data_IF_974442948282
#
_entry.id   IF_974442948282
#
_cell.length_a   1.000
_cell.length_b   1.000
_cell.length_c   1.000
_cell.angle_alpha   90.00
_cell.angle_beta   90.00
_cell.angle_gamma   90.00
#
_symmetry.space_group_name_H-M   'P 1'
#
loop_
_entity.id
_entity.type
_entity.pdbx_description
1 polymer ?
#
# COMPACT_ATOMS: atom_id res chain seq x y z
N UNK A 1 20.05 -20.65 -8.39
CA UNK A 1 18.66 -19.45 -7.50
C UNK A 1 19.77 -18.86 -7.53
N UNK A 2 19.31 -17.50 -7.96
CA UNK A 2 20.08 -16.01 -8.16
C UNK A 2 20.13 -14.99 -6.44
N UNK A 3 21.07 -15.02 -6.21
CA UNK A 3 20.81 -13.85 -4.62
C UNK A 3 21.15 -12.79 -5.15
N UNK A 4 20.11 -12.01 -4.60
CA UNK A 4 20.68 -10.63 -4.71
C UNK A 4 20.26 -9.52 -3.40
N UNK A 5 21.39 -8.30 -3.13
CA UNK A 5 21.43 -8.33 -1.63
C UNK A 5 20.97 -6.53 -1.79
N UNK A 6 19.79 -6.06 -0.69
CA UNK A 6 19.60 -4.93 -0.24
C UNK A 6 20.32 -4.16 0.22
N UNK A 7 20.68 -2.52 0.12
CA UNK A 7 20.22 -2.02 -0.93
C UNK A 7 20.80 -2.05 -2.37
N UNK A 8 21.52 -3.22 -2.22
CA UNK A 8 23.03 -3.02 -3.32
C UNK A 8 22.41 -3.13 -4.66
N UNK A 9 21.48 -4.07 -4.66
CA UNK A 9 20.72 -5.03 -6.14
C UNK A 9 19.73 -4.38 -6.47
N UNK A 10 19.00 -3.24 -6.09
CA UNK A 10 17.37 -2.74 -5.94
C UNK A 10 17.76 -2.38 -7.16
N UNK A 11 18.52 -2.04 -7.74
CA UNK A 11 17.87 -1.73 -9.57
C UNK A 11 17.77 -2.86 -9.96
N UNK A 12 18.63 -4.07 -9.90
CA UNK A 12 18.67 -5.56 -10.91
C UNK A 12 17.47 -6.10 -10.31
N UNK A 13 17.06 -5.99 -9.16
CA UNK A 13 15.78 -6.21 -8.86
C UNK A 13 14.36 -5.83 -9.03
N UNK A 14 14.56 -4.63 -9.27
CA UNK A 14 13.16 -3.91 -9.91
C UNK A 14 12.75 -3.90 -11.47
N UNK A 15 13.81 -4.02 -12.42
CA UNK A 15 13.96 -5.03 -13.48
C UNK A 15 13.38 -5.82 -13.83
N UNK A 16 13.64 -6.84 -12.71
CA UNK A 16 13.30 -8.37 -12.16
C UNK A 16 11.44 -8.56 -11.97
N UNK A 17 11.37 -7.25 -11.02
CA UNK A 17 9.91 -7.12 -10.77
C UNK A 17 9.06 -6.58 -12.03
N UNK A 18 9.42 -5.80 -13.00
CA UNK A 18 9.19 -5.12 -14.04
C UNK A 18 8.92 -6.16 -14.95
N UNK A 19 10.14 -7.17 -15.10
CA UNK A 19 9.80 -8.50 -16.02
C UNK A 19 9.33 -9.67 -15.74
N UNK A 20 8.38 -9.63 -14.49
CA UNK A 20 8.00 -10.51 -13.79
C UNK A 20 8.31 -11.92 -13.61
N UNK A 21 9.86 -11.77 -13.35
CA UNK A 21 11.11 -12.94 -13.42
C UNK A 21 11.22 -13.39 -12.18
N UNK A 22 10.22 -13.88 -11.52
CA UNK A 22 10.27 -14.07 -9.87
C UNK A 22 10.39 -15.30 -9.55
N UNK A 23 10.56 -16.33 -10.62
CA UNK A 23 10.94 -17.39 -10.12
C UNK A 23 12.88 -17.80 -9.86
N UNK A 24 13.05 -18.54 -8.69
CA UNK A 24 14.60 -19.22 -8.35
C UNK A 24 15.37 -17.90 -8.02
N UNK A 25 15.09 -16.47 -7.58
CA UNK A 25 15.23 -15.25 -6.80
C UNK A 25 15.43 -15.69 -5.68
N UNK A 26 16.59 -14.72 -5.07
CA UNK A 26 16.59 -15.17 -3.15
C UNK A 26 16.70 -13.58 -3.07
N UNK A 27 16.38 -12.22 -2.50
CA UNK A 27 16.42 -11.55 -1.79
C UNK A 27 16.85 -11.47 -0.35
N UNK A 28 17.98 -11.05 -0.35
CA UNK A 28 18.89 -10.87 1.26
C UNK A 28 19.36 -9.47 1.46
N UNK A 29 19.50 -9.24 3.08
CA UNK A 29 20.02 -8.04 3.36
C UNK A 29 21.06 -8.18 4.97
N UNK A 30 21.70 -7.51 5.05
CA UNK A 30 22.96 -7.39 6.36
C UNK A 30 22.35 -7.29 7.28
N UNK A 31 21.87 -6.13 7.29
CA UNK A 31 20.86 -5.82 8.76
C UNK A 31 19.80 -4.96 8.35
N UNK A 32 19.12 -3.94 9.13
CA UNK A 32 18.18 -3.21 8.79
C UNK A 32 17.35 -2.62 10.34
N UNK A 33 17.21 -1.38 10.59
CA UNK A 33 16.70 -0.37 11.02
C UNK A 33 15.57 -0.76 11.51
N UNK A 34 15.68 -1.27 13.07
CA UNK A 34 14.39 -1.70 13.51
C UNK A 34 13.17 -0.79 13.94
N UNK A 35 13.59 0.63 13.89
CA UNK A 35 12.73 1.67 14.27
C UNK A 35 12.08 2.10 13.01
N UNK A 36 12.83 2.28 12.09
CA UNK A 36 12.79 2.39 10.93
C UNK A 36 11.36 1.70 10.13
N UNK A 37 12.01 0.55 10.23
CA UNK A 37 10.86 -0.47 10.19
C UNK A 37 9.60 -0.70 10.91
N UNK A 38 9.50 -0.48 11.99
CA UNK A 38 8.47 -0.13 13.05
C UNK A 38 7.48 1.10 12.44
N UNK A 39 8.50 1.91 12.32
CA UNK A 39 7.51 3.35 11.55
C UNK A 39 6.90 2.95 10.28
N UNK A 40 7.51 3.13 9.41
CA UNK A 40 6.98 2.47 8.56
C UNK A 40 5.36 1.46 8.08
N UNK A 41 5.70 0.77 9.43
CA UNK A 41 5.02 -0.44 9.76
C UNK A 41 3.59 0.08 9.53
N UNK A 42 3.73 0.80 10.92
CA UNK A 42 2.64 2.05 11.51
C UNK A 42 2.16 2.58 10.28
N UNK A 43 2.90 3.57 9.30
CA UNK A 43 1.98 3.98 8.64
C UNK A 43 1.74 3.59 7.48
N UNK A 44 1.71 2.46 7.15
CA UNK A 44 0.78 1.50 6.36
C UNK A 44 -0.15 0.81 6.54
N UNK A 45 -0.05 0.35 8.03
CA UNK A 45 -1.62 0.31 8.80
C UNK A 45 -2.45 1.16 8.92
N UNK A 46 -1.91 2.16 9.38
CA UNK A 46 -2.63 3.72 9.56
C UNK A 46 -3.59 3.91 8.07
N UNK A 47 -2.68 3.79 7.18
CA UNK A 47 -2.85 4.38 6.07
C UNK A 47 -4.15 3.06 5.24
N UNK A 48 -3.69 1.87 5.28
CA UNK A 48 -4.93 0.59 5.43
C UNK A 48 -6.16 0.77 5.64
N UNK A 49 -6.16 1.41 7.28
CA UNK A 49 -7.23 1.94 7.67
C UNK A 49 -8.31 2.71 7.49
N UNK A 50 -7.35 4.04 6.96
CA UNK A 50 -7.61 5.36 6.66
C UNK A 50 -8.92 4.80 4.93
N UNK A 51 -7.92 3.91 4.20
CA UNK A 51 -8.88 3.36 2.83
C UNK A 51 -9.76 2.37 3.15
N UNK A 52 -10.22 2.49 4.04
CA UNK A 52 -11.15 0.83 4.70
C UNK A 52 -12.81 1.58 4.20
N UNK A 53 -13.90 1.05 4.30
CA UNK A 53 -14.68 1.53 4.27
C UNK A 53 -15.25 1.83 5.59
N UNK A 54 -15.33 2.99 6.06
CA UNK A 54 -15.56 4.10 7.24
C UNK A 54 -17.07 3.21 8.07
N UNK A 55 -16.64 2.33 8.40
CA UNK A 55 -17.58 2.10 9.98
C UNK A 55 -17.08 2.69 11.41
N UNK A 56 -18.10 2.52 12.01
CA UNK A 56 -18.08 3.32 13.52
C UNK A 56 -16.87 2.81 14.03
N UNK A 57 -16.56 1.20 14.11
CA UNK A 57 -15.16 1.25 14.30
C UNK A 57 -13.84 1.57 13.83
N UNK A 58 -13.69 1.69 12.51
CA UNK A 58 -12.75 2.29 11.64
C UNK A 58 -12.47 3.63 11.99
N UNK A 59 -14.28 4.05 11.83
CA UNK A 59 -13.93 5.71 12.29
C UNK A 59 -13.45 5.80 13.63
N UNK A 60 -13.82 5.44 14.94
CA UNK A 60 -13.17 5.70 15.82
C UNK A 60 -11.20 5.51 15.79
N UNK A 61 -10.85 4.55 15.56
CA UNK A 61 -9.83 3.85 15.74
C UNK A 61 -9.06 5.08 14.66
N UNK A 62 -9.62 5.74 14.02
CA UNK A 62 -8.86 6.64 13.04
C UNK A 62 -8.79 7.92 13.74
N UNK A 63 -9.95 8.18 14.59
CA UNK A 63 -9.74 9.47 15.28
C UNK A 63 -8.97 9.17 16.71
N UNK A 64 -9.00 8.53 17.24
CA UNK A 64 -7.68 8.14 18.26
C UNK A 64 -6.09 7.90 17.53
N UNK A 65 -5.89 7.15 16.48
CA UNK A 65 -4.69 7.04 16.16
C UNK A 65 -4.12 8.29 15.36
N UNK A 66 -4.91 9.39 14.23
CA UNK A 66 -4.56 10.45 13.51
C UNK A 66 -3.56 11.21 13.75
N UNK A 67 -4.01 11.99 15.62
CA UNK A 67 -3.04 12.60 15.85
C UNK A 67 -1.56 12.18 16.15
N UNK A 68 -1.26 10.93 16.18
CA UNK A 68 0.25 10.00 16.29
C UNK A 68 0.75 10.53 14.79
N UNK A 69 0.37 10.94 13.88
CA UNK A 69 0.59 10.76 12.20
C UNK A 69 0.74 12.39 11.87
N UNK A 70 0.50 13.71 12.50
CA UNK A 70 0.62 15.05 12.47
C UNK A 70 1.83 15.48 11.52
N UNK A 71 2.69 14.64 12.43
CA UNK A 71 4.22 15.19 12.28
C UNK A 71 4.84 14.59 10.64
N UNK A 72 4.30 12.97 10.37
CA UNK A 72 4.51 12.80 9.26
C UNK A 72 4.02 13.72 7.93
N UNK A 73 2.39 13.69 7.97
CA UNK A 73 1.72 14.49 7.23
C UNK A 73 1.95 15.61 6.99
N UNK A 74 2.54 16.74 7.96
CA UNK A 74 3.42 18.23 7.82
C UNK A 74 4.51 17.59 6.86
N UNK A 75 5.56 16.86 7.37
CA UNK A 75 6.87 16.44 6.24
C UNK A 75 6.64 15.99 5.47
N UNK A 76 5.85 15.73 4.80
CA UNK A 76 5.27 14.95 3.51
C UNK A 76 4.44 15.59 2.34
N UNK A 77 3.54 16.52 3.47
CA UNK A 77 2.68 17.38 1.82
C UNK A 77 2.51 18.60 2.68
N UNK A 78 3.29 18.89 3.88
CA UNK A 78 2.46 20.33 4.59
C UNK A 78 1.48 20.63 5.01
N UNK A 79 0.48 19.55 5.08
CA UNK A 79 -0.80 19.83 5.57
C UNK A 79 -1.35 18.70 6.46
N UNK A 80 -1.86 19.03 7.51
CA UNK A 80 -2.30 17.93 8.59
C UNK A 80 -4.19 17.65 7.71
N UNK A 81 -4.42 16.37 7.41
CA UNK A 81 -5.44 15.68 7.29
C UNK A 81 -6.58 15.86 8.46
N UNK A 82 -7.98 16.91 7.61
CA UNK A 82 -9.07 16.74 8.85
C UNK A 82 -9.87 15.69 9.06
N UNK A 83 -9.98 14.88 9.97
CA UNK A 83 -11.36 13.69 9.75
C UNK A 83 -12.41 14.43 10.04
N UNK A 84 -13.23 13.86 8.67
CA UNK A 84 -14.54 14.74 8.69
C UNK A 84 -15.94 13.72 9.81
N UNK A 85 -17.04 14.36 9.95
CA UNK A 85 -17.85 13.73 10.62
C UNK A 85 -18.28 12.23 9.71
N UNK A 86 -18.50 11.47 10.57
CA UNK A 86 -18.29 9.69 10.00
C UNK A 86 -19.53 9.98 8.95
N UNK A 87 -20.47 9.90 8.66
CA UNK A 87 -21.67 10.50 7.67
C UNK A 87 -21.13 10.90 6.50
N UNK A 88 -20.61 11.64 7.00
CA UNK A 88 -19.93 13.08 5.46
C UNK A 88 -18.59 12.04 4.86
N UNK A 89 -18.13 11.26 5.67
CA UNK A 89 -16.30 10.10 5.13
C UNK A 89 -17.28 9.04 4.32
N UNK A 90 -18.34 8.66 4.94
CA UNK A 90 -18.91 7.50 4.64
C UNK A 90 -19.56 7.84 3.36
N UNK A 91 -20.55 9.02 3.01
CA UNK A 91 -21.05 9.36 1.49
C UNK A 91 -19.84 9.59 0.30
N UNK A 92 -18.42 10.48 1.25
CA UNK A 92 -17.48 10.58 0.04
C UNK A 92 -16.49 9.11 -0.30
N UNK A 93 -16.63 8.17 0.80
CA UNK A 93 -16.05 6.77 0.49
C UNK A 93 -17.12 5.95 -0.97
N UNK A 94 -18.15 6.04 -0.37
CA UNK A 94 -19.20 5.47 -1.88
C UNK A 94 -18.63 6.31 -3.30
N UNK A 95 -18.65 7.69 -3.23
CA UNK A 95 -18.56 8.80 -3.82
C UNK A 95 -17.32 8.30 -5.05
N UNK A 96 -15.97 8.05 -4.24
CA UNK A 96 -14.82 8.01 -4.75
C UNK A 96 -14.21 6.50 -5.24
N UNK A 97 -14.78 5.55 -4.43
CA UNK A 97 -14.26 4.30 -4.22
C UNK A 97 -14.76 3.03 -4.61
N UNK A 98 -16.58 3.35 -4.74
CA UNK A 98 -17.66 2.31 -4.91
C UNK A 98 -18.56 2.40 -6.06
N UNK A 99 -18.99 3.53 -6.16
CA UNK A 99 -20.02 3.90 -7.20
C UNK A 99 -20.45 5.45 -7.31
N UNK A 100 -20.55 6.14 -8.51
CA UNK A 100 -20.88 7.72 -8.64
C UNK A 100 -21.42 7.09 -10.26
N UNK A 101 -22.30 8.66 -10.45
CA UNK A 101 -23.24 8.76 -11.51
C UNK A 101 -22.41 8.16 -12.83
N UNK A 102 -21.00 9.29 -12.97
CA UNK A 102 -19.99 8.92 -13.78
C UNK A 102 -19.29 7.50 -14.04
N UNK A 103 -19.20 6.76 -13.15
CA UNK A 103 -18.34 5.79 -12.54
C UNK A 103 -17.85 6.32 -11.70
N UNK A 104 -16.67 5.26 -11.42
CA UNK A 104 -15.91 5.05 -9.79
C UNK A 104 -14.40 5.83 -10.31
N UNK A 105 -14.26 7.17 -9.57
CA UNK A 105 -13.39 8.19 -10.02
C UNK A 105 -12.77 7.85 -9.52
N UNK A 106 -11.92 6.81 -8.33
CA UNK A 106 -11.10 6.53 -8.21
C UNK A 106 -11.13 5.05 -7.50
N UNK A 107 -11.10 3.75 -8.39
CA UNK A 107 -11.16 2.39 -8.28
C UNK A 107 -9.53 1.92 -6.99
N UNK A 108 -10.63 1.69 -5.71
CA UNK A 108 -9.55 0.95 -4.87
C UNK A 108 -8.61 -0.02 -5.45
N UNK A 109 -8.92 -0.78 -6.53
CA UNK A 109 -8.08 -1.97 -6.88
C UNK A 109 -6.77 -1.58 -7.74
N UNK A 110 -5.89 -2.24 -7.52
CA UNK A 110 -4.61 -2.14 -8.39
C UNK A 110 -4.99 -2.74 -9.60
N UNK A 111 -5.73 -3.62 -10.09
CA UNK A 111 -6.03 -4.60 -11.34
C UNK A 111 -6.42 -3.34 -12.56
N UNK A 112 -6.98 -2.43 -12.08
CA UNK A 112 -7.88 -1.53 -12.69
C UNK A 112 -6.59 -0.42 -13.32
N UNK A 113 -5.70 -0.56 -12.58
CA UNK A 113 -4.51 0.73 -13.15
C UNK A 113 -3.44 0.01 -14.04
N UNK A 114 -3.30 -1.88 -13.35
CA UNK A 114 -1.98 -2.45 -13.63
C UNK A 114 -2.78 -3.35 -15.07
N UNK A 115 -3.32 -3.31 -15.34
CA UNK A 115 -3.99 -4.22 -17.03
C UNK A 115 -4.43 -3.29 -17.76
N UNK A 116 -3.65 -3.70 -19.02
CA UNK A 116 -4.07 -2.99 -20.29
C UNK A 116 -5.95 -2.75 -20.37
N UNK A 117 -6.37 -3.19 -20.22
CA UNK A 117 -7.69 -3.26 -20.02
C UNK A 117 -8.73 -2.51 -18.83
N UNK A 118 -7.76 -2.03 -17.99
CA UNK A 118 -8.74 -1.74 -16.77
C UNK A 118 -9.41 -2.15 -16.10
N UNK A 119 -9.50 -3.37 -16.28
CA UNK A 119 -10.79 -4.69 -15.76
C UNK A 119 -10.23 -5.38 -14.42
N UNK A 120 -11.16 -5.65 -13.82
CA UNK A 120 -10.78 -6.24 -12.45
C UNK A 120 -10.70 -7.71 -12.87
N UNK A 121 -9.53 -8.17 -11.89
CA UNK A 121 -9.77 -9.88 -12.08
C UNK A 121 -8.63 -10.22 -13.14
N UNK A 122 -7.98 -9.35 -12.90
CA UNK A 122 -6.75 -9.42 -14.24
C UNK A 122 -5.75 -10.37 -13.25
N UNK A 123 -4.76 -10.43 -14.68
CA UNK A 123 -3.35 -11.18 -14.24
C UNK A 123 -2.29 -10.66 -12.72
N UNK A 124 -3.29 -9.59 -12.62
CA UNK A 124 -2.25 -8.69 -11.38
C UNK A 124 -2.93 -9.38 -10.09
N UNK A 125 -4.38 -9.48 -9.58
CA UNK A 125 -4.71 -10.21 -9.06
C UNK A 125 -4.35 -11.51 -8.38
N UNK A 126 -4.21 -12.06 -9.46
CA UNK A 126 -3.88 -13.80 -9.36
C UNK A 126 -2.06 -13.82 -8.75
N UNK A 127 -1.27 -12.89 -9.34
CA UNK A 127 0.13 -12.87 -8.96
C UNK A 127 -0.17 -12.23 -7.43
N UNK A 128 -0.50 -11.45 -7.12
CA UNK A 128 -0.91 -10.84 -5.59
C UNK A 128 -1.29 -12.18 -5.01
N UNK A 129 -2.44 -12.70 -5.01
CA UNK A 129 -2.81 -13.99 -4.42
C UNK A 129 -1.82 -15.19 -4.27
N UNK A 130 -1.02 -15.41 -4.97
CA UNK A 130 -0.17 -16.25 -5.21
C UNK A 130 0.98 -16.12 -4.33
N UNK A 131 1.65 -14.81 -4.23
CA UNK A 131 2.59 -14.05 -3.57
C UNK A 131 2.20 -14.13 -2.02
N UNK A 132 0.83 -13.43 -1.71
CA UNK A 132 0.70 -13.32 -0.24
C UNK A 132 0.25 -15.45 0.10
N UNK A 133 -0.22 -16.40 -0.54
CA UNK A 133 -0.10 -17.51 -0.47
C UNK A 133 1.10 -17.75 0.14
N UNK A 134 2.26 -17.62 -0.79
CA UNK A 134 3.62 -17.88 -0.74
C UNK A 134 4.52 -17.52 0.27
N UNK A 135 3.83 -16.36 0.85
CA UNK A 135 4.07 -16.03 2.61
C UNK A 135 3.55 -16.38 3.59
N UNK A 136 2.54 -16.79 3.21
CA UNK A 136 1.65 -17.89 4.10
C UNK A 136 0.09 -17.02 4.83
N UNK A 137 0.18 -16.03 3.88
CA UNK A 137 -1.32 -15.17 4.19
C UNK A 137 -2.11 -15.29 3.16
N UNK A 138 -3.41 -15.78 3.39
CA UNK A 138 -4.67 -15.60 2.79
C UNK A 138 -5.71 -14.90 3.62
N UNK A 139 -6.35 -14.13 2.98
CA UNK A 139 -8.09 -13.34 3.15
C UNK A 139 -8.96 -14.45 4.06
N UNK A 140 -9.48 -14.31 5.26
CA UNK A 140 -10.31 -15.27 5.71
C UNK A 140 -11.35 -14.81 4.43
N UNK A 141 -12.25 -16.09 4.35
CA UNK A 141 -13.19 -16.57 3.37
C UNK A 141 -14.52 -15.64 3.66
N UNK A 142 -14.68 -14.58 4.76
CA UNK A 142 -15.76 -14.23 4.96
C UNK A 142 -15.40 -12.67 4.51
N UNK A 143 -14.13 -12.34 4.02
CA UNK A 143 -13.46 -11.09 3.72
C UNK A 143 -14.22 -11.22 1.89
N UNK A 144 -15.38 -10.32 1.69
CA UNK A 144 -15.40 -10.69 0.52
C UNK A 144 -14.93 -9.38 -0.77
N UNK A 145 -13.72 -8.67 -0.05
CA UNK A 145 -13.18 -8.13 -0.84
C UNK A 145 -11.73 -8.59 -1.87
N UNK A 146 -11.33 -7.78 -2.96
CA UNK A 146 -10.56 -8.88 -3.39
C UNK A 146 -8.65 -8.34 -2.62
N UNK A 147 -7.85 -9.20 -2.76
CA UNK A 147 -6.35 -8.96 -2.56
C UNK A 147 -5.43 -7.88 -3.09
N UNK A 148 -6.18 -7.40 -4.44
CA UNK A 148 -5.55 -6.33 -4.62
C UNK A 148 -6.17 -4.70 -4.51
N UNK A 149 -7.22 -4.98 -3.31
CA UNK A 149 -7.31 -3.44 -2.72
C UNK A 149 -6.61 -2.72 -2.01
N UNK A 150 -6.37 -1.35 -2.59
CA UNK A 150 -5.49 -0.50 -1.84
C UNK A 150 -5.34 -0.57 -0.58
N UNK A 151 -6.08 -0.73 0.66
CA UNK A 151 -5.89 -1.22 1.77
C UNK A 151 -5.10 -2.45 1.95
N UNK A 152 -5.71 -3.72 1.27
CA UNK A 152 -5.43 -4.82 1.59
C UNK A 152 -3.41 -5.29 1.59
N UNK A 153 -3.23 -4.27 0.45
CA UNK A 153 -2.34 -4.47 -0.24
C UNK A 153 -1.55 -3.43 1.04
N UNK A 154 -1.64 -2.52 1.74
CA UNK A 154 -1.01 -1.51 2.65
C UNK A 154 -0.90 -2.40 3.90
N UNK A 155 -1.95 -3.04 4.48
CA UNK A 155 -1.77 -3.95 5.80
C UNK A 155 -0.84 -5.61 5.03
N UNK A 156 -0.98 -5.87 4.03
CA UNK A 156 0.15 -6.84 3.23
C UNK A 156 1.62 -6.25 3.87
N UNK A 157 1.96 -4.97 3.06
CA UNK A 157 3.17 -4.28 3.53
C UNK A 157 3.61 -4.25 5.08
N UNK A 158 2.73 -3.80 5.80
CA UNK A 158 2.74 -3.57 7.50
C UNK A 158 3.08 -5.26 8.13
N UNK A 159 2.35 -6.19 7.38
CA UNK A 159 2.56 -7.45 7.99
C UNK A 159 3.62 -7.79 7.90
N UNK A 160 4.52 -7.87 5.82
CA UNK A 160 5.67 -8.00 5.90
C UNK A 160 6.77 -7.53 6.61
N UNK A 161 6.72 -6.05 6.76
CA UNK A 161 7.91 -5.39 8.11
C UNK A 161 7.67 -5.79 8.88
N UNK A 162 6.76 -6.09 9.66
CA UNK A 162 7.01 -6.92 11.24
C UNK A 162 7.06 -8.24 10.91
N UNK A 163 7.47 -9.07 10.19
CA UNK A 163 7.65 -10.35 9.72
C UNK A 163 9.52 -10.25 9.75
N UNK A 164 9.96 -9.27 9.28
CA UNK A 164 11.59 -9.39 9.33
C UNK A 164 12.43 -9.96 9.82
N UNK A 165 11.79 -10.16 11.22
CA UNK A 165 12.73 -10.82 12.29
C UNK A 165 12.27 -12.02 12.68
N UNK A 166 10.91 -12.66 12.07
CA UNK A 166 10.69 -13.82 12.02
C UNK A 166 10.60 -14.86 10.59
N UNK A 167 10.69 -14.63 9.59
CA UNK A 167 11.16 -15.23 8.30
C UNK A 167 11.40 -14.38 7.10
N UNK A 168 12.45 -13.93 7.43
CA UNK A 168 13.75 -13.13 6.42
C UNK A 168 13.47 -13.06 5.14
N UNK A 169 13.74 -14.12 4.55
CA UNK A 169 13.09 -14.46 3.48
C UNK A 169 11.85 -13.78 2.19
N UNK A 170 11.04 -15.06 3.06
CA UNK A 170 9.44 -14.40 2.82
C UNK A 170 9.22 -13.10 2.93
N UNK A 171 9.26 -12.01 3.88
CA UNK A 171 8.87 -11.11 4.76
C UNK A 171 9.41 -10.00 3.42
N UNK A 172 10.66 -10.11 3.11
CA UNK A 172 11.64 -9.49 2.40
C UNK A 172 11.52 -9.10 0.64
N UNK A 173 11.06 -10.33 0.40
CA UNK A 173 9.86 -10.71 -1.06
C UNK A 173 8.40 -10.38 -1.19
N UNK A 174 8.12 -10.45 -0.03
CA UNK A 174 6.65 -10.42 -0.15
C UNK A 174 6.50 -8.30 0.17
N UNK A 175 7.41 -7.79 0.86
CA UNK A 175 7.55 -6.56 0.84
C UNK A 175 7.90 -5.81 0.15
N UNK A 176 9.29 -6.09 -0.80
CA UNK A 176 9.84 -5.82 -2.60
C UNK A 176 8.83 -6.06 -3.39
N UNK A 177 7.97 -7.11 -3.69
CA UNK A 177 7.21 -7.38 -4.84
C UNK A 177 6.36 -6.88 -4.96
N UNK A 178 5.90 -6.86 -3.25
CA UNK A 178 4.08 -5.86 -3.41
C UNK A 178 4.77 -4.28 -3.92
N UNK A 179 5.32 -3.66 -3.08
CA UNK A 179 6.19 -2.49 -3.25
C UNK A 179 5.94 -2.09 -4.42
N UNK A 180 6.98 -2.76 -5.39
CA UNK A 180 7.53 -2.07 -6.78
C UNK A 180 6.74 -2.90 -8.28
N UNK A 181 5.97 -4.07 -7.71
CA UNK A 181 4.83 -4.34 -8.86
C UNK A 181 3.77 -4.06 -8.82
N UNK A 182 3.09 -3.64 -7.29
CA UNK A 182 1.91 -3.01 -7.41
C UNK A 182 1.14 -2.02 -6.59
N UNK A 183 1.73 -1.53 -5.85
CA UNK A 183 1.86 -0.57 -4.72
C UNK A 183 1.71 0.89 -5.62
N UNK A 184 4.08 1.00 -6.10
CA UNK A 184 3.97 2.00 -6.81
C UNK A 184 3.42 2.47 -8.18
N UNK A 185 3.14 1.26 -8.68
CA UNK A 185 3.13 1.72 -10.46
C UNK A 185 1.49 1.95 -10.04
N UNK A 186 0.30 1.68 -9.62
CA UNK A 186 -0.71 2.15 -8.76
C UNK A 186 -1.14 3.15 -8.55
N UNK A 187 -0.13 3.98 -7.52
CA UNK A 187 -0.50 4.76 -6.82
C UNK A 187 -0.28 6.35 -7.34
N UNK A 188 0.20 6.38 -8.61
CA UNK A 188 0.18 8.04 -9.32
C UNK A 188 -0.88 8.37 -9.43
N UNK A 189 -1.71 7.04 -10.80
CA UNK A 189 -2.83 7.67 -11.25
C UNK A 189 -4.23 7.40 -9.85
N UNK A 190 -3.49 6.29 -8.91
CA UNK A 190 -4.80 6.48 -7.49
C UNK A 190 -5.16 7.85 -6.84
N UNK A 191 -4.00 8.20 -6.79
CA UNK A 191 -3.73 9.43 -5.81
C UNK A 191 -4.08 10.61 -6.73
N UNK A 192 -3.59 10.71 -7.62
CA UNK A 192 -4.10 12.16 -8.51
C UNK A 192 -5.54 11.64 -8.71
N UNK A 193 -6.18 10.53 -9.33
CA UNK A 193 -7.49 10.37 -8.87
C UNK A 193 -8.20 11.07 -7.59
N UNK A 194 -8.00 10.39 -6.81
CA UNK A 194 -8.44 10.93 -5.34
C UNK A 194 -8.40 12.79 -5.27
N UNK A 195 -6.90 13.06 -5.71
CA UNK A 195 -6.91 14.66 -5.29
C UNK A 195 -7.73 15.32 -6.24
N UNK A 196 -7.71 14.88 -7.24
CA UNK A 196 -8.89 15.20 -8.41
C UNK A 196 -10.28 15.61 -8.26
N UNK A 197 -10.96 14.64 -7.59
CA UNK A 197 -12.46 14.50 -7.72
C UNK A 197 -12.61 14.16 -6.13
N UNK A 198 -11.87 14.17 -4.97
CA UNK A 198 -12.05 14.37 -3.45
C UNK A 198 -12.54 16.04 -3.00
N UNK A 199 -14.26 16.03 -1.96
CA UNK A 199 -14.08 16.58 -1.69
C UNK A 199 -13.78 17.06 -0.33
N UNK A 200 -12.77 16.06 -0.07
CA UNK A 200 -12.57 16.54 1.67
C UNK A 200 -10.90 16.54 1.40
N UNK A 201 -10.65 17.13 2.67
CA UNK A 201 -9.06 17.92 2.95
C UNK A 201 -8.42 15.92 2.90
N UNK A 202 -9.68 15.37 4.18
CA UNK A 202 -8.86 13.80 4.80
C UNK A 202 -8.71 13.48 3.63
N UNK A 203 -8.75 12.93 2.69
CA UNK A 203 -8.53 12.15 1.69
C UNK A 203 -8.00 13.05 0.85
N UNK A 204 -7.52 13.75 0.54
CA UNK A 204 -6.72 14.63 -0.36
C UNK A 204 -5.25 14.40 0.03
N UNK A 205 -5.07 14.73 1.30
CA UNK A 205 -3.88 14.70 2.48
C UNK A 205 -3.31 13.21 1.97
N UNK A 206 -4.58 12.32 2.70
CA UNK A 206 -3.81 10.88 2.75
C UNK A 206 -3.30 10.64 1.19
N UNK A 207 -4.13 10.91 0.11
CA UNK A 207 -3.71 10.45 -1.20
C UNK A 207 -2.09 11.43 -1.59
N UNK A 208 -1.95 12.48 -1.20
CA UNK A 208 -0.75 13.21 -1.42
C UNK A 208 0.16 12.77 -0.62
N UNK A 209 0.24 12.27 0.70
CA UNK A 209 0.93 11.45 1.15
C UNK A 209 1.39 9.83 0.31
N UNK A 210 0.24 9.20 0.29
CA UNK A 210 0.72 7.66 0.23
C UNK A 210 1.43 7.94 -1.68
N UNK A 211 1.12 9.12 -2.01
CA UNK A 211 1.93 9.11 -3.52
C UNK A 211 3.91 9.56 -3.19
N UNK A 212 3.67 10.30 -2.40
CA UNK A 212 4.62 10.42 -1.82
C UNK A 212 5.34 9.82 -1.12
N UNK A 213 5.08 8.93 -0.41
CA UNK A 213 6.15 7.74 0.11
C UNK A 213 6.39 6.37 -0.94
N UNK A 214 5.28 6.43 -2.08
CA UNK A 214 5.42 5.33 -3.29
C UNK A 214 5.81 6.21 -4.02
N UNK A 215 6.62 7.45 -4.26
CA UNK A 215 7.75 8.28 -5.44
C UNK A 215 8.99 7.52 -4.54
N UNK A 216 9.41 8.03 -2.78
CA UNK A 216 10.39 7.80 -2.42
C UNK A 216 10.59 6.81 -2.37
N UNK A 217 9.83 5.46 -2.45
CA UNK A 217 10.16 4.18 -1.97
C UNK A 217 11.59 3.73 -2.18
N UNK A 218 12.50 4.36 -2.86
CA UNK A 218 13.90 3.80 -3.20
C UNK A 218 14.68 3.93 -1.69
N UNK A 219 14.54 5.49 -1.68
CA UNK A 219 15.06 6.21 -0.63
C UNK A 219 14.95 5.58 0.85
N UNK A 220 13.30 5.40 0.77
CA UNK A 220 12.66 4.41 1.86
C UNK A 220 13.67 2.99 2.29
N UNK A 221 13.75 2.21 0.69
CA UNK A 221 14.28 0.81 1.20
C UNK A 221 16.02 1.12 1.65
N UNK A 222 16.72 1.87 1.25
CA UNK A 222 18.09 2.25 1.33
C UNK A 222 18.32 2.65 2.52
N UNK A 223 17.23 3.34 3.05
CA UNK A 223 16.97 3.81 4.63
C UNK A 223 17.11 3.12 6.04
N UNK A 224 16.38 1.83 5.52
CA UNK A 224 15.63 0.37 6.16
C UNK A 224 16.77 -0.78 6.00
N UNK A 225 17.05 -0.91 5.08
CA UNK A 225 18.18 -1.89 4.90
C UNK A 225 19.55 -1.32 4.89
N UNK A 226 20.52 -2.01 5.58
CA UNK A 226 21.84 -1.37 5.75
C UNK A 226 22.50 -2.66 5.50
#
# INVERSE_FOLDING_TARGET
MAVYSVPSDLILLKEIFKSNKLDNIKIDFNNFDNLAVQNLSKVFIFLSLAFRNPNDEVYNTLKESLPYFHDLFLEYTGKIPVLPGIVEMQVEYVRLFVSNKDGVPASPYASVYLSSEGLLYGDCLIKLRELMADTGFELKKEHKELEDNVYIILEYLSLMLERLNIDKEKAIKGFLTTSYMFLQPMCERFCENIINNTNLNFYEVLAECLLKIASDLDGIVEDIFI
#
